data_IF_715841801188
#
_entry.id   IF_715841801188
#
_cell.length_a   1.000
_cell.length_b   1.000
_cell.length_c   1.000
_cell.angle_alpha   90.00
_cell.angle_beta   90.00
_cell.angle_gamma   90.00
#
_symmetry.space_group_name_H-M   'P 1'
#
loop_
_entity.id
_entity.type
_entity.pdbx_description
1 polymer ?
#
# COMPACT_ATOMS: atom_id res chain seq x y z
N UNK A 1 12.02 -32.59 -6.06
CA UNK A 1 11.49 -31.72 -7.60
C UNK A 1 10.18 -30.79 -7.28
N UNK A 2 9.51 -31.72 -6.96
CA UNK A 2 7.82 -31.19 -6.43
C UNK A 2 7.80 -30.04 -5.72
N UNK A 3 8.17 -30.56 -4.71
CA UNK A 3 8.37 -29.73 -3.47
C UNK A 3 8.45 -28.12 -3.97
N UNK A 4 10.02 -28.52 -4.43
CA UNK A 4 10.47 -27.20 -4.23
C UNK A 4 9.88 -26.30 -5.92
N UNK A 5 9.04 -26.93 -6.65
CA UNK A 5 8.36 -26.59 -7.78
C UNK A 5 6.75 -26.10 -7.45
N UNK A 6 5.95 -26.62 -6.30
CA UNK A 6 4.96 -26.35 -5.85
C UNK A 6 5.19 -25.20 -4.69
N UNK A 7 6.78 -24.89 -4.04
CA UNK A 7 7.18 -23.85 -3.69
C UNK A 7 7.26 -22.46 -4.07
N UNK A 8 8.11 -22.82 -4.69
CA UNK A 8 8.71 -21.98 -5.97
C UNK A 8 7.24 -20.98 -7.15
N UNK A 9 6.31 -22.20 -7.39
CA UNK A 9 4.82 -21.89 -7.95
C UNK A 9 3.91 -20.77 -7.01
N UNK A 10 3.70 -21.46 -5.25
CA UNK A 10 3.38 -20.65 -4.72
C UNK A 10 3.85 -19.33 -3.84
N UNK A 11 5.13 -18.85 -4.07
CA UNK A 11 5.74 -17.84 -4.37
C UNK A 11 5.31 -17.13 -5.10
N UNK A 12 5.43 -17.39 -6.21
CA UNK A 12 5.12 -16.65 -7.40
C UNK A 12 3.18 -16.21 -7.70
N UNK A 13 2.69 -16.91 -7.28
CA UNK A 13 1.10 -16.72 -7.28
C UNK A 13 1.48 -15.63 -6.49
N UNK A 14 1.34 -15.84 -5.24
CA UNK A 14 1.33 -14.64 -4.37
C UNK A 14 2.22 -13.35 -4.31
N UNK A 15 3.49 -13.07 -5.19
CA UNK A 15 4.04 -11.96 -5.50
C UNK A 15 3.28 -11.63 -6.62
N UNK A 16 2.78 -11.96 -7.41
CA UNK A 16 1.87 -11.64 -8.60
C UNK A 16 0.44 -11.08 -8.13
N UNK A 17 -0.08 -11.54 -7.02
CA UNK A 17 -1.75 -10.94 -6.83
C UNK A 17 -1.21 -9.70 -5.81
N UNK A 18 -0.09 -10.15 -4.86
CA UNK A 18 0.29 -8.64 -4.25
C UNK A 18 0.58 -7.34 -5.58
N UNK A 19 1.64 -7.47 -6.66
CA UNK A 19 1.91 -6.80 -7.49
C UNK A 19 0.51 -6.34 -8.26
N UNK A 20 -0.30 -7.06 -8.34
CA UNK A 20 -1.69 -6.12 -9.06
C UNK A 20 -2.27 -5.42 -7.89
N UNK A 21 -2.49 -6.33 -6.92
CA UNK A 21 -2.84 -5.06 -6.02
C UNK A 21 -2.19 -3.80 -5.43
N UNK A 22 -1.30 -4.27 -5.09
CA UNK A 22 -0.25 -2.33 -5.00
C UNK A 22 0.10 -1.80 -7.00
N UNK A 23 -0.42 -2.35 -8.13
CA UNK A 23 -0.78 -1.66 -8.88
C UNK A 23 -1.70 -0.12 -9.01
N UNK A 24 -2.58 -2.00 -8.55
CA UNK A 24 -4.16 -1.20 -8.74
C UNK A 24 -4.20 0.45 -7.18
N UNK A 25 -3.43 0.07 -5.94
CA UNK A 25 -3.78 1.31 -5.38
C UNK A 25 -3.04 2.28 -5.39
N UNK A 26 -2.19 2.49 -6.48
CA UNK A 26 -1.17 3.21 -7.06
C UNK A 26 -2.39 3.92 -7.81
N UNK A 27 -3.22 3.74 -8.46
CA UNK A 27 -3.87 3.77 -10.21
C UNK A 27 -5.13 4.84 -9.02
N UNK A 28 -5.81 4.07 -7.93
CA UNK A 28 -7.28 4.11 -7.47
C UNK A 28 -6.72 4.34 -5.96
N UNK A 29 -5.81 4.76 -5.05
CA UNK A 29 -5.52 5.34 -3.95
C UNK A 29 -6.51 5.20 -3.04
N UNK A 30 -6.69 4.20 -1.87
CA UNK A 30 -7.77 4.13 -0.62
C UNK A 30 -8.08 5.86 -0.19
N UNK A 31 -9.34 6.21 -0.46
CA UNK A 31 -9.95 7.75 -0.34
C UNK A 31 -9.98 7.84 1.09
N UNK A 32 -9.57 8.93 1.36
CA UNK A 32 -9.49 9.32 3.19
C UNK A 32 -10.80 9.22 3.85
N UNK A 33 -11.01 9.03 4.65
CA UNK A 33 -12.12 8.25 5.49
C UNK A 33 -12.90 9.73 6.19
N UNK A 34 -11.83 10.51 6.55
CA UNK A 34 -12.46 11.72 7.57
C UNK A 34 -12.71 12.60 6.84
N UNK A 35 -14.45 13.07 7.19
CA UNK A 35 -14.70 14.48 5.82
C UNK A 35 -14.05 15.64 6.51
N UNK A 36 -14.44 16.74 5.56
CA UNK A 36 -13.83 18.12 6.15
C UNK A 36 -14.65 18.58 7.47
N UNK A 37 -16.16 18.23 8.04
CA UNK A 37 -16.99 18.50 8.91
C UNK A 37 -16.18 17.58 10.19
N UNK A 38 -15.93 16.56 10.26
CA UNK A 38 -15.49 15.87 11.08
C UNK A 38 -14.05 16.13 11.78
N UNK A 39 -13.39 16.89 10.74
CA UNK A 39 -12.14 17.48 10.95
C UNK A 39 -12.03 18.94 11.59
N UNK A 40 -13.06 19.59 11.23
CA UNK A 40 -13.60 20.91 12.04
C UNK A 40 -14.13 20.71 13.25
N UNK A 41 -14.71 19.79 13.46
CA UNK A 41 -15.27 19.34 14.64
C UNK A 41 -14.27 19.04 15.88
N UNK A 42 -13.30 18.28 15.95
CA UNK A 42 -12.21 17.79 16.47
C UNK A 42 -11.17 19.31 16.43
N UNK A 43 -10.99 20.13 15.65
CA UNK A 43 -9.42 20.67 15.14
C UNK A 43 -10.48 22.38 16.07
N UNK A 44 -11.38 22.46 15.75
CA UNK A 44 -12.03 23.58 15.98
C UNK A 44 -12.53 24.09 17.27
N UNK A 45 -12.40 22.79 18.28
CA UNK A 45 -12.61 22.86 20.08
C UNK A 45 -11.20 23.74 20.55
N UNK A 46 -11.76 24.77 21.22
CA UNK A 46 -10.20 25.56 21.80
C UNK A 46 -9.38 24.51 22.25
N UNK A 47 -7.86 24.80 22.00
CA UNK A 47 -7.25 23.62 22.22
C UNK A 47 -6.45 24.30 23.53
N UNK A 48 -6.33 24.08 24.70
CA UNK A 48 -4.87 24.99 25.74
C UNK A 48 -3.42 24.55 25.62
N UNK A 49 -2.72 25.44 25.67
CA UNK A 49 -1.54 25.55 25.59
C UNK A 49 -0.75 24.74 26.76
N UNK A 50 0.43 24.11 26.69
CA UNK A 50 1.00 23.78 27.80
C UNK A 50 0.89 24.49 29.00
N UNK A 51 0.73 25.91 28.82
CA UNK A 51 0.24 26.92 29.96
C UNK A 51 -1.13 27.32 30.48
N UNK A 52 -1.70 26.29 29.95
CA UNK A 52 -3.14 26.59 29.70
C UNK A 52 -4.21 27.71 29.63
N UNK A 53 -3.43 28.31 28.92
CA UNK A 53 -4.15 29.26 27.51
C UNK A 53 -4.79 29.10 26.54
N UNK A 54 -6.05 29.31 26.41
CA UNK A 54 -7.25 29.14 25.22
C UNK A 54 -6.39 29.60 23.74
N UNK A 55 -6.08 28.79 23.00
CA UNK A 55 -5.49 29.12 21.87
C UNK A 55 -7.03 29.46 21.18
N UNK A 56 -6.98 30.80 20.06
CA UNK A 56 -7.68 31.24 19.27
C UNK A 56 -7.93 29.98 17.99
N UNK A 57 -9.37 29.22 17.91
CA UNK A 57 -9.50 28.80 17.13
C UNK A 57 -8.72 29.03 15.64
N UNK A 58 -8.70 28.36 14.92
CA UNK A 58 -7.84 28.85 13.28
C UNK A 58 -8.98 29.33 12.59
N UNK A 59 -9.17 30.27 11.97
CA UNK A 59 -9.70 29.98 10.54
C UNK A 59 -10.46 29.21 9.93
N UNK A 60 -11.77 29.50 9.56
CA UNK A 60 -12.09 28.24 8.58
C UNK A 60 -11.26 28.05 7.51
N UNK A 61 -10.59 29.67 6.89
CA UNK A 61 -9.67 28.90 5.71
C UNK A 61 -8.03 28.46 5.88
N UNK A 62 -8.17 28.63 7.13
CA UNK A 62 -6.90 27.91 7.47
C UNK A 62 -7.09 26.22 7.90
N UNK A 63 -8.60 25.98 8.21
CA UNK A 63 -8.61 24.17 8.80
C UNK A 63 -8.68 24.14 7.48
N UNK A 64 -9.66 24.48 6.68
CA UNK A 64 -9.53 23.67 5.37
C UNK A 64 -7.86 23.45 4.47
N UNK A 65 -7.41 24.62 4.12
CA UNK A 65 -6.10 24.31 3.95
C UNK A 65 -5.54 23.29 4.58
N UNK A 66 -5.39 23.11 6.06
CA UNK A 66 -4.74 22.12 6.78
C UNK A 66 -5.18 20.86 6.30
N UNK A 67 -6.51 20.77 6.34
CA UNK A 67 -7.38 19.58 5.91
C UNK A 67 -7.10 19.22 4.70
N UNK A 68 -6.97 20.10 3.40
CA UNK A 68 -6.44 19.27 1.80
C UNK A 68 -4.96 19.10 2.13
N UNK A 69 -3.99 19.71 2.57
CA UNK A 69 -2.79 19.23 2.77
C UNK A 69 -2.65 17.93 3.64
N UNK A 70 -3.63 17.27 4.37
CA UNK A 70 -3.19 16.49 5.50
C UNK A 70 -3.96 15.30 3.94
N UNK A 71 -5.29 15.71 3.27
CA UNK A 71 -5.99 14.58 2.21
C UNK A 71 -5.05 14.08 1.35
N UNK A 72 -3.89 14.94 1.07
CA UNK A 72 -3.19 15.21 -0.13
C UNK A 72 -1.83 14.45 0.21
N UNK A 73 -1.10 14.42 1.24
CA UNK A 73 -0.07 13.94 2.05
C UNK A 73 -0.81 12.47 2.03
N UNK A 74 -1.50 12.24 2.61
CA UNK A 74 -2.10 10.74 2.78
C UNK A 74 -2.53 9.85 1.76
N UNK A 75 -3.11 10.50 0.56
CA UNK A 75 -3.09 9.84 -0.54
C UNK A 75 -1.25 9.49 -1.18
N UNK A 76 -0.89 10.72 -0.80
CA UNK A 76 0.97 10.59 -1.48
C UNK A 76 1.42 9.45 -0.72
N UNK A 77 1.22 9.65 0.20
CA UNK A 77 1.87 8.62 1.39
C UNK A 77 1.51 6.82 0.97
N UNK A 78 -0.23 7.04 0.50
CA UNK A 78 -0.34 5.44 0.21
C UNK A 78 -0.02 4.81 -1.09
N UNK A 79 0.29 6.33 -2.07
CA UNK A 79 1.32 6.00 -3.62
C UNK A 79 2.42 5.84 -2.91
N UNK A 80 3.26 6.18 -2.14
CA UNK A 80 4.30 5.90 -2.51
C UNK A 80 4.36 4.67 -1.37
N UNK A 81 3.89 3.88 -0.60
CA UNK A 81 4.07 2.63 0.30
C UNK A 81 3.10 1.37 -1.10
N UNK A 82 2.53 2.07 -2.24
CA UNK A 82 1.65 0.83 -2.71
C UNK A 82 3.11 0.90 -4.08
N UNK A 83 4.13 1.85 -4.10
CA UNK A 83 4.71 1.75 -4.59
C UNK A 83 6.08 0.24 -4.66
N UNK A 84 6.76 0.65 -3.15
CA UNK A 84 7.33 -0.15 -2.08
C UNK A 84 6.86 -1.19 -2.06
N UNK A 85 5.49 -2.06 -2.10
CA UNK A 85 5.03 -3.05 -2.09
C UNK A 85 5.01 -3.80 -3.35
N UNK A 86 4.85 -2.88 -4.90
CA UNK A 86 5.05 -3.56 -6.02
C UNK A 86 6.62 -3.76 -5.80
N UNK A 87 7.43 -2.85 -5.90
CA UNK A 87 8.75 -3.24 -5.97
C UNK A 87 9.41 -4.75 -5.17
N UNK A 88 8.80 -4.68 -3.72
CA UNK A 88 8.81 -5.98 -2.87
C UNK A 88 7.91 -7.17 -3.85
N UNK A 89 6.74 -7.02 -4.45
CA UNK A 89 6.34 -7.95 -4.77
C UNK A 89 6.80 -8.87 -5.91
N UNK A 90 7.42 -7.91 -6.64
CA UNK A 90 8.53 -7.98 -7.83
C UNK A 90 9.34 -8.98 -7.71
N UNK A 91 10.53 -8.82 -6.21
CA UNK A 91 11.35 -9.57 -5.82
C UNK A 91 10.99 -11.23 -5.98
N UNK A 92 9.61 -11.14 -5.06
CA UNK A 92 9.01 -12.08 -4.92
C UNK A 92 8.48 -13.21 -5.95
N UNK A 93 8.60 -12.67 -7.19
CA UNK A 93 8.17 -13.14 -8.52
C UNK A 93 9.43 -13.49 -9.37
N UNK A 94 10.74 -12.54 -9.30
CA UNK A 94 11.75 -12.67 -9.92
C UNK A 94 12.79 -13.77 -9.10
N UNK A 95 12.91 -13.87 -8.00
CA UNK A 95 13.97 -14.34 -7.61
C UNK A 95 13.11 -16.42 -7.18
N UNK A 96 11.81 -16.58 -7.30
CA UNK A 96 11.65 -18.04 -7.37
C UNK A 96 11.97 -18.58 -8.71
N UNK A 97 11.63 -17.39 -9.66
CA UNK A 97 11.38 -17.78 -11.06
C UNK A 97 12.58 -18.82 -11.93
N UNK A 98 13.47 -18.07 -12.17
CA UNK A 98 14.50 -19.09 -12.27
C UNK A 98 15.10 -20.60 -11.74
N UNK A 99 14.57 -20.39 -10.13
CA UNK A 99 14.30 -21.61 -9.18
C UNK A 99 13.37 -22.84 -10.05
N UNK A 100 12.66 -22.19 -10.21
CA UNK A 100 11.22 -23.28 -10.91
C UNK A 100 11.69 -23.63 -12.80
N UNK A 101 11.82 -22.91 -13.21
CA UNK A 101 12.46 -22.83 -14.78
C UNK A 101 13.50 -24.14 -14.80
N UNK A 102 14.34 -24.00 -13.44
CA UNK A 102 15.74 -25.11 -13.83
C UNK A 102 14.77 -26.43 -13.16
N UNK A 103 14.01 -26.69 -12.23
CA UNK A 103 13.71 -27.62 -11.71
C UNK A 103 12.38 -27.87 -12.41
N UNK A 104 12.11 -27.68 -13.19
CA UNK A 104 10.70 -27.81 -14.11
C UNK A 104 11.47 -28.69 -15.67
N UNK A 105 12.22 -28.39 -15.56
CA UNK A 105 13.21 -28.74 -17.40
C UNK A 105 13.58 -30.33 -16.59
N UNK A 106 14.15 -30.27 -15.01
CA UNK A 106 14.45 -31.76 -14.00
C UNK A 106 12.86 -32.95 -14.52
N UNK A 107 11.75 -32.28 -14.38
CA UNK A 107 10.91 -33.19 -14.31
C UNK A 107 10.06 -33.64 -15.65
N UNK A 108 10.69 -35.34 -15.74
CA UNK A 108 10.68 -35.84 -17.09
C UNK A 108 9.51 -35.97 -17.44
N UNK A 109 9.15 -35.33 -18.87
CA UNK A 109 7.96 -35.45 -19.30
C UNK A 109 7.35 -36.88 -19.55
N UNK A 110 6.61 -37.19 -18.58
CA UNK A 110 6.04 -38.36 -19.37
C UNK A 110 4.94 -38.02 -20.49
N UNK A 111 5.57 -38.31 -21.77
CA UNK A 111 4.65 -37.78 -23.13
C UNK A 111 2.84 -38.85 -22.62
N UNK A 112 2.17 -37.92 -22.33
CA UNK A 112 0.87 -38.19 -22.56
C UNK A 112 0.68 -39.87 -23.29
N UNK A 113 0.72 -40.99 -22.79
CA UNK A 113 0.06 -42.17 -23.69
C UNK A 113 -1.29 -42.28 -23.74
#
# INVERSE_FOLDING_TARGET
VYLVLFATLMMIIGGSVSAFMSAADIVAPAPYHQTFEDYKRWEGTPSKNENGEEIAPLSEEELRENYNAMVTSYKEMQVERAKNTLIKSLGWIVIPLPIFLFFQRLVPKKEKA
#
